data_IF_882259984089
#
_entry.id   IF_882259984089
#
_cell.length_a   1.000
_cell.length_b   1.000
_cell.length_c   1.000
_cell.angle_alpha   90.00
_cell.angle_beta   90.00
_cell.angle_gamma   90.00
#
_symmetry.space_group_name_H-M   'P 1'
#
loop_
_entity.id
_entity.type
_entity.pdbx_description
1 polymer ?
#
# COMPACT_ATOMS: atom_id res chain seq x y z
N UNK A 1 11.48 21.03 -11.86
CA UNK A 1 10.70 20.09 -12.17
C UNK A 1 11.95 19.40 -13.32
N UNK A 2 12.18 17.85 -13.01
CA UNK A 2 13.10 17.12 -14.20
C UNK A 2 12.19 16.86 -14.94
N UNK A 3 12.04 16.98 -16.48
CA UNK A 3 11.76 16.81 -17.36
C UNK A 3 11.61 15.04 -17.65
N UNK A 4 10.17 14.77 -17.04
CA UNK A 4 9.90 13.57 -17.37
C UNK A 4 9.00 13.21 -18.78
N UNK A 5 9.47 11.49 -19.07
CA UNK A 5 9.06 11.04 -20.40
C UNK A 5 7.55 11.07 -20.33
N UNK A 6 6.78 10.88 -21.26
CA UNK A 6 5.12 11.18 -20.91
C UNK A 6 5.09 9.39 -20.25
N UNK A 7 5.16 8.86 -20.28
CA UNK A 7 5.04 7.27 -19.47
C UNK A 7 5.45 7.28 -18.26
N UNK A 8 6.30 7.63 -18.04
CA UNK A 8 6.61 8.65 -16.25
C UNK A 8 5.35 9.24 -15.78
N UNK A 9 5.38 10.25 -16.65
CA UNK A 9 4.75 11.36 -16.50
C UNK A 9 2.41 10.84 -15.88
N UNK A 10 2.52 9.99 -16.78
CA UNK A 10 1.50 9.13 -16.49
C UNK A 10 1.38 8.34 -15.85
N UNK A 11 2.23 7.68 -15.57
CA UNK A 11 2.54 6.74 -13.99
C UNK A 11 2.89 7.69 -12.67
N UNK A 12 3.35 8.43 -12.66
CA UNK A 12 3.47 9.50 -11.62
C UNK A 12 2.19 10.30 -11.54
N UNK A 13 1.25 10.86 -12.22
CA UNK A 13 0.01 11.18 -12.30
C UNK A 13 -1.05 10.07 -11.73
N UNK A 14 -1.19 8.37 -11.60
CA UNK A 14 -1.76 7.64 -10.41
C UNK A 14 -0.74 7.67 -9.05
N UNK A 15 -0.28 8.40 -8.57
CA UNK A 15 0.24 8.81 -7.26
C UNK A 15 0.13 10.11 -6.94
N UNK A 16 -0.78 11.22 -8.08
CA UNK A 16 -0.89 12.50 -7.70
C UNK A 16 0.07 13.22 -7.37
N UNK A 17 1.57 12.98 -8.25
CA UNK A 17 2.89 13.36 -8.04
C UNK A 17 2.80 15.00 -8.85
N UNK A 18 3.11 16.50 -8.64
CA UNK A 18 3.34 16.39 -9.66
C UNK A 18 4.29 16.26 -11.13
N UNK A 19 3.40 16.87 -12.22
CA UNK A 19 4.63 16.21 -13.42
C UNK A 19 4.15 16.99 -14.85
N UNK A 20 5.27 17.21 -15.27
CA UNK A 20 6.22 17.78 -16.75
C UNK A 20 6.36 16.84 -17.86
N UNK A 21 5.83 16.87 -18.58
CA UNK A 21 6.23 15.93 -19.35
C UNK A 21 6.16 17.13 -20.80
N UNK A 22 6.46 18.35 -20.81
CA UNK A 22 6.71 19.02 -22.08
C UNK A 22 5.19 19.33 -22.21
N UNK A 23 4.57 18.90 -23.18
CA UNK A 23 3.31 18.94 -23.16
C UNK A 23 1.99 19.12 -22.39
N UNK A 24 2.46 17.93 -21.72
CA UNK A 24 1.33 17.18 -20.93
C UNK A 24 2.04 17.49 -19.33
N UNK A 25 1.11 18.00 -18.30
CA UNK A 25 1.45 18.42 -16.68
C UNK A 25 0.46 17.41 -16.33
N UNK A 26 0.43 17.81 -14.85
CA UNK A 26 -0.30 17.15 -14.20
C UNK A 26 0.00 17.92 -12.83
N UNK A 27 -0.84 18.25 -11.95
CA UNK A 27 -1.12 19.48 -10.88
C UNK A 27 -1.63 19.33 -9.57
N UNK A 28 -1.04 19.24 -8.43
CA UNK A 28 -2.32 18.57 -7.80
C UNK A 28 -2.57 20.05 -6.61
N UNK A 29 -3.52 20.37 -6.61
CA UNK A 29 -4.25 21.85 -6.25
C UNK A 29 -4.10 21.84 -4.55
N UNK A 30 -3.31 20.96 -3.91
CA UNK A 30 -3.51 20.52 -2.54
C UNK A 30 -2.69 21.90 -1.69
N UNK A 31 -1.72 22.22 -2.34
CA UNK A 31 -0.59 23.22 -1.56
C UNK A 31 -0.44 24.70 -2.44
N UNK A 32 -1.36 25.70 -2.18
CA UNK A 32 -1.42 27.09 -2.43
C UNK A 32 -1.04 27.66 -3.57
N UNK A 33 0.75 27.07 -3.28
CA UNK A 33 1.82 27.91 -3.98
C UNK A 33 1.85 27.42 -5.60
N UNK A 34 0.56 26.95 -6.68
CA UNK A 34 0.70 26.48 -7.53
C UNK A 34 0.89 27.56 -8.63
N UNK A 35 2.05 27.03 -9.67
CA UNK A 35 1.64 28.06 -10.52
C UNK A 35 0.07 28.20 -11.45
N UNK A 36 -0.09 29.00 -11.59
CA UNK A 36 -1.60 29.79 -12.18
C UNK A 36 -1.69 28.32 -13.80
N UNK A 37 -3.10 27.76 -13.27
CA UNK A 37 -3.40 27.21 -14.64
C UNK A 37 -4.46 27.71 -15.40
N UNK A 38 -3.61 27.85 -16.95
CA UNK A 38 -4.79 28.73 -17.40
C UNK A 38 -6.15 28.22 -18.07
N UNK A 39 -6.99 28.52 -18.55
CA UNK A 39 -8.20 28.02 -18.63
C UNK A 39 -8.05 27.13 -20.14
N UNK A 40 -7.42 27.93 -21.05
CA UNK A 40 -7.41 27.13 -22.17
C UNK A 40 -8.24 27.50 -23.07
N UNK A 41 -8.70 26.09 -23.45
CA UNK A 41 -10.00 25.88 -24.72
C UNK A 41 -11.06 25.17 -23.77
N UNK A 42 -11.34 25.59 -22.59
CA UNK A 42 -12.22 25.23 -21.56
C UNK A 42 -13.26 26.32 -22.29
N UNK A 43 -14.95 25.52 -21.86
CA UNK A 43 -16.32 26.15 -22.08
C UNK A 43 -16.09 27.70 -20.52
N UNK A 44 -16.74 28.49 -20.89
CA UNK A 44 -16.52 29.00 -20.08
C UNK A 44 -17.15 29.03 -18.07
N UNK A 45 -18.39 27.87 -18.61
CA UNK A 45 -18.68 26.96 -16.86
C UNK A 45 -17.47 26.26 -16.81
N UNK A 46 -17.29 25.38 -17.77
CA UNK A 46 -15.75 24.44 -17.17
C UNK A 46 -14.53 25.16 -16.55
N UNK A 47 -14.19 26.54 -17.22
CA UNK A 47 -13.20 27.57 -17.10
C UNK A 47 -13.62 28.11 -15.40
N UNK A 48 -14.76 28.65 -15.20
CA UNK A 48 -15.27 28.91 -13.56
C UNK A 48 -15.08 27.91 -12.93
N UNK A 49 -16.06 27.01 -13.34
CA UNK A 49 -15.27 25.51 -12.07
C UNK A 49 -13.78 25.79 -11.73
N UNK A 50 -12.84 25.47 -12.86
CA UNK A 50 -11.72 25.52 -12.78
C UNK A 50 -11.29 26.50 -11.63
N UNK A 51 -11.48 28.05 -12.25
CA UNK A 51 -11.02 29.04 -11.08
C UNK A 51 -11.52 29.36 -9.73
N UNK A 52 -12.85 28.70 -9.69
CA UNK A 52 -12.95 28.44 -8.07
C UNK A 52 -12.64 27.47 -7.38
N UNK A 53 -11.47 26.25 -8.08
CA UNK A 53 -11.16 25.66 -7.47
C UNK A 53 -9.93 25.95 -6.90
N UNK A 54 -8.90 26.51 -8.66
CA UNK A 54 -7.52 26.82 -8.08
C UNK A 54 -7.46 28.23 -7.06
N UNK A 55 -8.46 28.98 -7.25
CA UNK A 55 -8.73 30.44 -6.42
C UNK A 55 -8.97 30.42 -5.35
N UNK A 56 -9.66 29.04 -4.35
CA UNK A 56 -10.45 29.11 -3.92
C UNK A 56 -10.16 30.17 -2.72
N UNK A 57 -10.77 30.71 -1.67
CA UNK A 57 -10.92 31.47 -0.41
C UNK A 57 -10.33 30.65 0.54
N UNK A 58 -9.68 31.39 1.75
CA UNK A 58 -9.02 30.51 2.75
C UNK A 58 -10.74 30.62 3.50
N UNK A 59 -10.88 29.56 4.27
CA UNK A 59 -11.78 28.80 4.48
C UNK A 59 -13.10 28.24 3.66
N UNK A 60 -12.81 28.39 2.54
CA UNK A 60 -14.31 27.68 1.92
C UNK A 60 -14.19 26.21 1.80
N UNK A 61 -15.74 26.04 2.30
CA UNK A 61 -15.55 24.02 2.20
C UNK A 61 -15.12 23.75 1.07
N UNK A 62 -14.31 22.47 1.74
CA UNK A 62 -13.69 21.36 0.06
C UNK A 62 -14.75 20.26 0.06
N UNK A 63 -15.68 20.19 -0.77
CA UNK A 63 -16.52 19.07 -0.65
C UNK A 63 -15.32 17.84 -1.72
N UNK A 64 -16.75 16.86 -1.51
CA UNK A 64 -15.97 15.53 -2.64
C UNK A 64 -16.11 15.81 -3.88
N UNK A 65 -16.81 17.01 -4.80
CA UNK A 65 -17.01 17.00 -5.77
C UNK A 65 -15.88 18.18 -6.32
N UNK A 66 -14.99 18.92 -5.11
CA UNK A 66 -14.10 19.98 -5.61
C UNK A 66 -13.25 19.41 -5.79
N UNK A 67 -12.15 19.56 -7.43
CA UNK A 67 -11.03 19.38 -7.76
C UNK A 67 -9.51 19.57 -7.05
N UNK A 68 -8.90 18.40 -7.05
CA UNK A 68 -8.01 18.05 -6.63
C UNK A 68 -6.46 17.87 -7.37
N UNK A 69 -6.80 17.62 -8.34
CA UNK A 69 -5.65 17.65 -9.19
C UNK A 69 -6.14 17.47 -10.99
N UNK A 70 -5.27 18.32 -11.79
CA UNK A 70 -5.33 18.90 -12.98
C UNK A 70 -4.51 18.24 -13.88
N UNK A 71 -5.02 17.54 -14.75
CA UNK A 71 -4.38 17.19 -16.20
C UNK A 71 -4.65 18.56 -17.31
N UNK A 72 -3.31 18.82 -17.83
CA UNK A 72 -3.04 20.24 -18.57
C UNK A 72 -2.25 19.47 -20.43
N UNK A 73 -3.14 19.95 -21.34
CA UNK A 73 -2.34 19.55 -22.52
C UNK A 73 -2.07 21.15 -23.48
N UNK A 74 -1.01 21.18 -23.60
CA UNK A 74 -0.55 22.24 -24.21
C UNK A 74 -1.33 23.85 -23.40
N UNK A 75 -1.20 23.95 -22.15
CA UNK A 75 -2.21 24.84 -21.28
C UNK A 75 -3.73 24.79 -21.11
N UNK A 76 -4.25 23.71 -21.95
CA UNK A 76 -5.55 23.52 -21.73
C UNK A 76 -5.74 22.19 -20.88
N UNK A 77 -6.36 22.45 -19.44
CA UNK A 77 -6.98 21.32 -18.84
C UNK A 77 -7.71 20.46 -19.68
N UNK A 78 -7.50 19.17 -19.48
CA UNK A 78 -7.97 17.87 -20.21
C UNK A 78 -8.67 17.34 -19.55
N UNK A 79 -8.60 16.74 -18.08
CA UNK A 79 -8.73 16.20 -17.18
C UNK A 79 -9.07 16.55 -15.65
N UNK A 80 -9.07 15.98 -15.23
CA UNK A 80 -9.34 16.64 -13.49
C UNK A 80 -9.42 15.53 -12.74
N UNK A 81 -9.35 15.45 -11.57
CA UNK A 81 -9.83 14.61 -10.29
C UNK A 81 -10.50 15.37 -9.21
N UNK A 82 -11.08 14.63 -8.80
CA UNK A 82 -11.90 15.37 -7.58
C UNK A 82 -11.42 15.09 -6.00
N UNK A 83 -11.43 15.45 -4.85
CA UNK A 83 -11.53 14.91 -3.56
C UNK A 83 -11.91 13.67 -3.63
N UNK A 84 -13.17 13.47 -4.15
CA UNK A 84 -14.46 12.37 -4.04
C UNK A 84 -13.64 10.85 -5.30
N UNK A 85 -12.45 11.15 -5.78
CA UNK A 85 -11.70 10.55 -6.73
C UNK A 85 -12.39 10.06 -8.18
N UNK A 86 -13.62 11.13 -8.43
CA UNK A 86 -14.28 10.93 -9.81
C UNK A 86 -13.52 11.67 -10.39
N UNK A 87 -13.30 11.32 -11.45
CA UNK A 87 -12.17 11.77 -13.28
C UNK A 87 -13.25 12.32 -14.13
N UNK A 88 -13.09 13.67 -14.48
CA UNK A 88 -13.97 14.48 -15.26
C UNK A 88 -13.39 15.18 -16.10
N UNK A 89 -14.23 14.69 -17.45
CA UNK A 89 -13.29 15.46 -18.76
C UNK A 89 -14.13 16.69 -18.88
N UNK A 90 -13.44 17.91 -18.81
CA UNK A 90 -14.25 19.13 -18.43
C UNK A 90 -14.89 19.47 -20.14
N UNK A 91 -15.65 19.87 -20.03
CA UNK A 91 -15.85 20.72 -21.64
C UNK A 91 -15.37 21.65 -22.29
N UNK A 92 -14.44 21.42 -23.20
CA UNK A 92 -13.87 21.85 -24.10
C UNK A 92 -13.46 22.08 -25.47
N UNK A 93 -13.33 22.64 -26.00
CA UNK A 93 -12.71 22.24 -27.57
C UNK A 93 -11.36 21.80 -27.62
N UNK A 94 -11.46 20.66 -27.71
CA UNK A 94 -10.00 19.95 -27.86
C UNK A 94 -9.62 19.56 -29.25
N UNK A 95 -7.79 19.89 -29.68
CA UNK A 95 -7.51 18.75 -30.49
C UNK A 95 -7.77 17.49 -30.66
N UNK A 96 -7.36 17.35 -31.51
CA UNK A 96 -7.14 15.79 -32.06
C UNK A 96 -5.85 15.25 -30.86
N UNK A 97 -5.25 15.51 -31.13
CA UNK A 97 -3.68 15.55 -30.09
C UNK A 97 -4.06 15.76 -28.50
N UNK A 98 -5.08 16.86 -28.11
CA UNK A 98 -5.63 16.70 -26.65
C UNK A 98 -6.32 15.84 -26.58
N UNK A 99 -7.30 15.23 -27.60
CA UNK A 99 -8.34 14.30 -27.26
C UNK A 99 -7.38 12.82 -26.43
N UNK A 100 -6.60 12.56 -27.63
CA UNK A 100 -5.52 11.43 -26.74
C UNK A 100 -5.10 11.36 -25.88
N UNK A 101 -4.86 12.60 -25.14
CA UNK A 101 -4.08 12.92 -23.75
C UNK A 101 -5.19 13.07 -22.82
N UNK A 102 -6.21 13.38 -23.27
CA UNK A 102 -7.56 13.48 -22.07
C UNK A 102 -7.46 12.10 -21.80
N UNK A 103 -7.51 11.23 -23.47
CA UNK A 103 -8.13 9.86 -22.67
C UNK A 103 -7.02 8.97 -22.04
N UNK A 104 -5.36 9.43 -22.20
CA UNK A 104 -4.07 9.09 -21.59
C UNK A 104 -4.61 9.15 -19.81
N UNK A 105 -5.07 10.41 -19.86
CA UNK A 105 -5.38 11.09 -18.28
C UNK A 105 -6.37 10.51 -17.75
N UNK A 106 -7.09 10.41 -18.40
CA UNK A 106 -8.42 9.82 -17.72
C UNK A 106 -8.15 8.41 -17.20
N UNK A 107 -7.36 7.53 -18.17
CA UNK A 107 -6.97 6.14 -18.02
C UNK A 107 -5.99 6.16 -16.63
N UNK A 108 -5.02 6.92 -16.68
CA UNK A 108 -3.89 7.05 -15.79
C UNK A 108 -4.63 7.81 -14.29
N UNK A 109 -6.02 8.58 -14.60
CA UNK A 109 -6.74 8.58 -13.16
C UNK A 109 -7.69 8.00 -12.66
N UNK A 110 -8.18 7.15 -13.56
CA UNK A 110 -8.84 6.25 -13.09
C UNK A 110 -8.66 4.64 -12.14
N UNK A 111 -7.01 4.83 -12.51
CA UNK A 111 -6.07 3.48 -11.20
C UNK A 111 -4.89 4.52 -11.00
N UNK A 112 -5.42 4.84 -10.11
CA UNK A 112 -4.78 5.25 -8.81
C UNK A 112 -4.37 4.69 -8.14
N UNK A 113 -3.14 4.79 -7.75
CA UNK A 113 -2.32 4.05 -6.14
C UNK A 113 -2.97 4.14 -5.43
N UNK A 114 -3.12 2.72 -4.30
CA UNK A 114 -3.56 2.69 -2.77
C UNK A 114 -3.08 4.23 -2.14
N UNK A 115 -1.82 4.66 -2.21
CA UNK A 115 -1.67 5.47 -1.36
C UNK A 115 -2.06 6.91 -1.59
N UNK A 116 -2.38 7.03 -3.06
CA UNK A 116 -3.23 7.93 -3.56
C UNK A 116 -4.49 8.04 -2.74
N UNK A 117 -5.40 7.15 -3.54
CA UNK A 117 -7.17 7.11 -2.55
C UNK A 117 -6.57 7.32 -1.16
N UNK A 118 -5.73 6.66 -0.64
CA UNK A 118 -5.77 6.91 0.97
C UNK A 118 -5.41 8.53 1.48
N UNK A 119 -4.59 8.94 0.62
CA UNK A 119 -4.33 10.22 0.82
C UNK A 119 -5.51 11.34 0.68
N UNK A 120 -6.44 10.92 -0.40
CA UNK A 120 -7.70 11.36 -0.61
C UNK A 120 -8.99 11.52 0.13
N UNK A 121 -9.07 9.93 0.95
CA UNK A 121 -9.75 9.67 1.96
C UNK A 121 -10.14 10.32 3.05
N UNK A 122 -8.28 10.40 3.30
CA UNK A 122 -7.84 11.57 4.62
C UNK A 122 -8.20 12.95 4.91
N UNK A 123 -7.94 13.44 3.29
CA UNK A 123 -8.36 14.49 3.32
C UNK A 123 -9.87 15.20 3.26
N UNK A 124 -10.86 14.09 2.45
CA UNK A 124 -11.97 14.25 2.86
C UNK A 124 -12.33 14.00 4.00
N UNK A 125 -12.39 13.05 4.89
CA UNK A 125 -12.33 13.24 6.65
C UNK A 125 -12.26 14.38 7.01
N UNK A 126 -11.05 14.78 6.74
CA UNK A 126 -10.29 15.85 7.63
C UNK A 126 -11.66 17.66 7.21
N UNK A 127 -11.83 17.01 5.76
CA UNK A 127 -12.90 18.52 5.43
C UNK A 127 -14.53 17.87 6.05
N UNK A 128 -14.89 16.94 5.85
CA UNK A 128 -15.91 17.01 6.47
C UNK A 128 -16.26 16.34 8.05
N UNK A 129 -15.42 16.46 8.43
CA UNK A 129 -15.40 16.12 9.95
C UNK A 129 -15.55 14.89 10.54
N UNK A 130 -15.35 14.01 9.52
CA UNK A 130 -15.24 12.53 9.50
C UNK A 130 -14.64 12.00 10.11
N UNK A 131 -15.40 11.13 11.24
CA UNK A 131 -14.29 9.80 11.69
C UNK A 131 -14.78 8.64 11.03
N UNK A 132 -13.88 8.07 9.76
CA UNK A 132 -14.11 6.81 9.62
C UNK A 132 -13.63 5.49 10.58
N UNK A 133 -14.08 6.02 12.04
CA UNK A 133 -13.91 4.50 12.88
C UNK A 133 -12.62 5.04 13.90
N UNK A 134 -12.33 4.50 14.61
CA UNK A 134 -11.32 4.47 15.58
C UNK A 134 -9.81 3.92 14.90
N UNK A 135 -8.90 5.19 14.47
CA UNK A 135 -7.38 4.62 13.64
C UNK A 135 -6.88 4.28 14.73
N UNK A 136 -6.52 3.02 13.81
CA UNK A 136 -5.21 2.15 14.69
C UNK A 136 -4.57 2.65 15.41
N UNK A 137 -4.83 2.72 16.53
CA UNK A 137 -3.17 3.50 17.51
C UNK A 137 -2.08 2.52 17.37
N UNK A 138 -0.44 3.23 17.72
CA UNK A 138 0.42 2.63 17.05
C UNK A 138 0.55 1.18 18.55
N UNK A 139 0.07 1.28 19.44
CA UNK A 139 0.32 1.14 20.42
C UNK A 139 -0.94 -0.16 20.72
N UNK A 140 -1.96 0.38 19.89
CA UNK A 140 -3.33 -1.22 19.61
C UNK A 140 -2.29 -2.12 18.86
N UNK A 141 -1.91 -3.43 19.47
CA UNK A 141 -1.61 -4.52 18.67
C UNK A 141 -2.80 -5.07 18.03
N UNK A 142 -3.23 -4.41 17.63
CA UNK A 142 -4.24 -5.12 16.35
C UNK A 142 -4.47 -4.91 15.25
N UNK A 143 -5.02 -5.72 13.97
CA UNK A 143 -5.06 -5.67 12.98
C UNK A 143 -6.05 -4.77 12.10
N UNK A 144 -6.07 -4.32 11.29
CA UNK A 144 -7.50 -3.33 10.76
C UNK A 144 -7.18 -3.42 9.47
N UNK A 145 -8.03 -2.85 9.34
CA UNK A 145 -8.09 -2.70 7.40
C UNK A 145 -9.12 -1.35 7.32
N UNK A 146 -8.67 -0.31 5.96
CA UNK A 146 -9.63 0.80 5.81
C UNK A 146 -10.21 0.35 4.35
N UNK A 147 -11.41 -0.25 4.71
CA UNK A 147 -12.07 -0.12 3.61
C UNK A 147 -13.19 0.88 3.17
N UNK A 148 -13.58 0.65 1.35
CA UNK A 148 -14.49 1.90 1.02
C UNK A 148 -15.27 1.01 -0.13
N UNK A 149 -16.48 1.66 -0.40
CA UNK A 149 -16.79 0.88 -1.99
C UNK A 149 -16.06 1.69 -3.54
N UNK A 150 -15.94 0.46 -4.54
CA UNK A 150 -15.14 1.13 -5.12
C UNK A 150 -15.39 2.41 -6.49
N UNK A 151 -17.17 2.23 -5.94
CA UNK A 151 -17.83 3.14 -6.43
C UNK A 151 -17.84 4.79 -5.97
N UNK A 152 -17.48 4.88 -4.67
CA UNK A 152 -16.70 6.56 -4.09
C UNK A 152 -15.92 5.71 -2.87
N UNK A 153 -14.51 5.52 -3.60
CA UNK A 153 -13.46 4.66 -2.89
C UNK A 153 -12.56 6.02 -1.77
N UNK A 154 -13.16 6.89 -1.29
CA UNK A 154 -12.43 7.95 -0.86
C UNK A 154 -13.60 7.97 0.44
N UNK A 155 -15.04 7.36 0.52
CA UNK A 155 -15.85 6.91 1.57
C UNK A 155 -15.37 6.00 2.74
N UNK A 156 -14.25 5.96 3.35
CA UNK A 156 -13.88 4.58 4.17
C UNK A 156 -13.72 4.70 5.56
N UNK A 157 -14.14 3.48 5.74
CA UNK A 157 -14.38 2.77 6.96
C UNK A 157 -13.23 2.03 8.00
N UNK A 158 -12.92 1.93 9.00
CA UNK A 158 -11.98 1.69 9.64
C UNK A 158 -12.95 -0.02 10.76
N UNK A 159 -12.22 -1.37 9.87
CA UNK A 159 -13.19 -2.38 10.38
C UNK A 159 -12.28 -3.91 10.82
N UNK A 160 -12.15 -4.08 11.07
CA UNK A 160 -11.14 -5.64 11.51
C UNK A 160 -12.06 -6.82 10.46
N UNK A 161 -11.56 -7.33 10.09
CA UNK A 161 -11.38 -9.17 9.38
C UNK A 161 -11.03 -10.38 10.50
N UNK A 162 -11.89 -11.09 9.62
CA UNK A 162 -11.32 -13.00 10.54
C UNK A 162 -10.88 -13.56 10.32
N UNK A 163 -10.78 -14.49 10.05
CA UNK A 163 -9.20 -15.67 9.60
C UNK A 163 -10.22 -16.30 8.20
N UNK A 164 -11.38 -16.08 8.49
CA UNK A 164 -12.35 -16.71 7.53
C UNK A 164 -12.47 -15.54 6.56
N UNK A 165 -12.49 -15.78 5.19
CA UNK A 165 -12.42 -15.10 4.34
C UNK A 165 -13.91 -14.47 3.52
N UNK A 166 -14.96 -15.48 3.49
CA UNK A 166 -16.20 -15.49 3.38
C UNK A 166 -16.81 -14.81 4.43
N UNK A 167 -16.82 -14.70 6.00
CA UNK A 167 -16.85 -14.18 6.60
C UNK A 167 -16.78 -12.72 6.52
N UNK A 168 -15.36 -12.48 6.41
CA UNK A 168 -14.73 -11.11 6.22
C UNK A 168 -15.39 -10.49 4.89
N UNK A 169 -15.82 -10.68 4.06
CA UNK A 169 -16.09 -10.22 2.99
C UNK A 169 -17.20 -9.44 3.37
N UNK A 170 -18.76 -10.86 3.97
CA UNK A 170 -19.88 -10.26 4.38
C UNK A 170 -19.65 -9.17 5.15
N UNK A 171 -18.52 -9.42 5.91
CA UNK A 171 -18.61 -8.09 6.79
C UNK A 171 -18.39 -7.06 6.23
N UNK A 172 -17.20 -7.04 5.58
CA UNK A 172 -16.72 -5.52 4.55
C UNK A 172 -18.00 -5.11 3.67
N UNK A 173 -18.73 -6.10 3.18
CA UNK A 173 -19.66 -5.82 1.79
C UNK A 173 -21.08 -4.89 3.14
N UNK A 174 -21.19 -5.73 4.61
CA UNK A 174 -22.13 -4.62 5.44
C UNK A 174 -21.54 -3.39 6.20
N UNK A 175 -20.03 -3.06 6.25
CA UNK A 175 -19.32 -1.82 6.86
C UNK A 175 -19.62 -0.77 5.52
N UNK A 176 -19.45 -1.26 4.40
CA UNK A 176 -19.33 -0.06 2.99
C UNK A 176 -20.77 -0.19 2.33
N UNK A 177 -22.31 -0.90 2.81
CA UNK A 177 -23.30 -0.85 2.35
C UNK A 177 -23.24 -0.64 0.92
N UNK A 178 -22.58 -2.38 0.87
CA UNK A 178 -22.56 -2.52 -0.60
C UNK A 178 -22.88 -4.44 -1.07
N UNK A 179 -23.06 -4.35 -1.92
CA UNK A 179 -23.65 -5.88 -2.05
C UNK A 179 -22.35 -6.33 -3.19
N UNK A 180 -21.42 -5.30 -4.01
CA UNK A 180 -20.40 -5.51 -4.97
C UNK A 180 -19.52 -6.04 -4.19
N UNK A 181 -18.25 -5.63 -4.96
CA UNK A 181 -16.40 -5.64 -4.13
C UNK A 181 -16.43 -4.91 -3.53
N UNK A 182 -15.40 -5.35 -2.73
CA UNK A 182 -15.33 -4.24 -1.68
C UNK A 182 -13.61 -3.58 -1.80
N UNK A 183 -13.52 -2.30 -1.95
CA UNK A 183 -11.73 -2.09 -2.04
C UNK A 183 -11.10 -1.98 -0.64
N UNK A 184 -10.19 -2.71 -0.66
CA UNK A 184 -8.94 -2.11 0.80
C UNK A 184 -8.26 -1.18 0.27
N UNK A 185 -8.16 -0.27 0.97
CA UNK A 185 -7.51 1.19 0.60
C UNK A 185 -6.20 1.57 1.94
N UNK A 186 -6.19 0.55 3.00
CA UNK A 186 -5.33 0.56 3.81
C UNK A 186 -5.18 -0.29 5.02
N UNK A 187 -3.87 -1.07 5.23
CA UNK A 187 -4.17 -2.05 6.12
C UNK A 187 -3.05 -1.73 7.32
N UNK A 188 -3.62 -1.84 8.91
CA UNK A 188 -2.43 -1.88 9.44
C UNK A 188 -2.34 -3.40 10.53
N UNK A 189 -1.10 -3.42 10.78
CA UNK A 189 -0.72 -4.12 11.41
C UNK A 189 -0.26 -5.57 10.50
N UNK A 190 -0.52 -5.33 9.03
CA UNK A 190 0.27 -6.65 8.40
C UNK A 190 1.51 -6.77 7.78
N UNK A 191 2.01 -5.52 8.35
CA UNK A 191 3.85 -5.58 7.67
C UNK A 191 3.97 -5.35 6.71
N UNK A 192 4.67 -5.27 5.68
CA UNK A 192 5.36 -4.80 5.14
C UNK A 192 4.59 -5.21 3.78
N UNK A 193 4.10 -6.48 3.78
CA UNK A 193 2.52 -7.05 2.90
C UNK A 193 1.63 -5.86 2.94
N UNK A 194 1.29 -5.90 3.98
CA UNK A 194 -0.05 -4.70 4.16
C UNK A 194 0.31 -3.16 3.93
N UNK A 195 2.00 -2.57 3.84
CA UNK A 195 2.20 -1.08 3.89
C UNK A 195 2.54 -1.27 2.05
N UNK A 196 2.84 -2.22 1.40
CA UNK A 196 3.90 -2.16 0.02
C UNK A 196 3.01 -2.45 -0.87
N UNK A 197 2.40 -3.97 -0.23
CA UNK A 197 1.74 -4.36 -2.19
C UNK A 197 0.00 -2.97 -2.43
N UNK A 198 0.71 -2.86 -3.78
CA UNK A 198 -0.54 -1.95 -4.48
C UNK A 198 -1.92 -2.48 -4.13
N UNK A 199 -2.33 -3.56 -4.15
CA UNK A 199 -3.80 -4.29 -4.42
C UNK A 199 -3.75 -5.28 -3.37
N UNK A 200 -4.72 -5.38 -1.91
CA UNK A 200 -4.70 -5.82 -1.04
C UNK A 200 -5.79 -7.11 -0.96
N UNK A 201 -5.36 -8.38 -1.05
CA UNK A 201 -6.71 -8.96 -1.21
C UNK A 201 -7.28 -9.81 0.08
N UNK A 202 -8.56 -9.26 0.32
CA UNK A 202 -8.80 -10.31 2.04
C UNK A 202 -8.70 -11.94 1.66
N UNK A 203 -8.70 -12.45 0.95
CA UNK A 203 -8.27 -13.69 1.07
C UNK A 203 -6.67 -13.73 1.56
N UNK A 204 -5.71 -13.38 1.30
CA UNK A 204 -4.31 -13.19 1.50
C UNK A 204 -4.54 -12.43 3.09
N UNK A 205 -5.09 -11.46 3.44
CA UNK A 205 -5.08 -10.86 4.76
C UNK A 205 -5.93 -11.74 5.67
N UNK A 206 -6.77 -12.86 5.47
CA UNK A 206 -7.34 -13.87 6.03
C UNK A 206 -6.41 -14.89 6.30
N UNK A 207 -4.99 -15.12 5.58
CA UNK A 207 -4.16 -16.17 5.16
C UNK A 207 -3.60 -15.53 6.40
N UNK A 208 -2.57 -14.12 6.40
CA UNK A 208 -2.15 -13.92 7.56
C UNK A 208 -2.40 -14.09 9.01
N UNK A 209 -3.70 -13.41 8.86
CA UNK A 209 -4.41 -13.98 10.41
C UNK A 209 -4.51 -15.50 10.81
N UNK A 210 -4.69 -16.28 10.15
CA UNK A 210 -4.90 -17.87 10.34
C UNK A 210 -3.42 -18.10 10.48
N UNK A 211 -2.46 -18.00 10.01
CA UNK A 211 -1.22 -18.31 9.89
C UNK A 211 -0.63 -17.64 11.62
N UNK A 212 -0.40 -16.69 11.86
CA UNK A 212 -0.25 -15.71 12.69
C UNK A 212 -1.08 -16.58 14.00
N UNK A 213 -2.28 -16.63 13.93
CA UNK A 213 -2.68 -17.10 15.25
C UNK A 213 -2.74 -19.04 15.17
N UNK A 214 -2.57 -19.48 14.39
CA UNK A 214 -1.73 -21.02 14.40
C UNK A 214 -0.63 -21.27 15.09
N UNK A 215 0.41 -20.14 14.81
CA UNK A 215 2.00 -20.38 15.30
C UNK A 215 2.23 -19.23 16.26
N UNK A 216 1.06 -18.60 16.79
CA UNK A 216 0.91 -17.48 18.03
C UNK A 216 2.36 -16.45 17.51
N UNK A 217 2.20 -15.92 16.47
CA UNK A 217 2.84 -15.01 15.97
C UNK A 217 1.91 -13.33 15.81
N UNK A 218 2.15 -12.37 15.81
CA UNK A 218 1.22 -11.19 15.24
C UNK A 218 1.49 -11.30 13.51
N UNK A 219 0.21 -10.63 12.71
CA UNK A 219 0.04 -10.64 11.87
C UNK A 219 0.88 -9.97 11.27
N UNK A 220 1.99 -9.50 11.64
CA UNK A 220 3.23 -8.35 10.95
C UNK A 220 4.14 -8.77 10.59
N UNK A 221 4.64 -9.97 11.24
CA UNK A 221 5.49 -11.03 11.32
C UNK A 221 5.72 -12.02 9.88
N UNK A 222 4.43 -12.30 9.95
CA UNK A 222 3.56 -13.16 8.62
C UNK A 222 3.94 -12.33 7.57
N UNK A 223 3.22 -10.78 7.47
CA UNK A 223 3.47 -9.97 6.20
C UNK A 223 4.50 -9.32 6.13
N UNK A 224 5.63 -9.23 6.77
CA UNK A 224 6.63 -8.94 6.57
C UNK A 224 7.69 -10.16 6.11
N UNK A 225 7.57 -11.82 6.38
CA UNK A 225 7.95 -12.46 5.31
C UNK A 225 7.41 -13.10 4.23
N UNK A 226 5.75 -12.50 3.77
CA UNK A 226 5.62 -12.70 2.77
C UNK A 226 6.01 -11.76 1.77
N UNK A 227 6.40 -10.37 2.30
CA UNK A 227 6.69 -9.06 1.40
C UNK A 227 8.66 -9.49 0.99
N UNK A 228 9.01 -10.49 2.12
CA UNK A 228 10.22 -10.50 2.02
C UNK A 228 10.49 -11.93 1.21
N UNK A 229 9.70 -12.96 0.68
CA UNK A 229 9.21 -13.80 -0.28
C UNK A 229 8.82 -13.26 -1.60
N UNK A 230 8.38 -12.09 -1.80
CA UNK A 230 7.89 -11.40 -3.21
C UNK A 230 6.67 -11.15 -3.06
N UNK A 231 6.02 -11.59 -2.65
CA UNK A 231 4.40 -11.59 -2.74
C UNK A 231 3.96 -10.37 -3.10
N UNK A 232 4.49 -9.20 -2.50
CA UNK A 232 4.07 -7.94 -2.85
C UNK A 232 4.18 -7.80 -4.46
N UNK A 233 4.89 -8.54 -4.77
CA UNK A 233 4.82 -8.24 -6.77
C UNK A 233 4.46 -9.16 -7.52
N UNK A 234 3.88 -10.82 -6.95
CA UNK A 234 3.18 -12.03 -7.46
C UNK A 234 2.36 -12.19 -6.98
N UNK A 235 1.36 -12.39 -7.98
CA UNK A 235 -0.28 -12.79 -7.30
C UNK A 235 -0.34 -14.72 -6.50
N UNK A 236 -0.14 -14.55 -5.53
CA UNK A 236 -0.70 -15.98 -4.53
C UNK A 236 -1.58 -16.20 -4.39
N UNK A 237 -1.73 -17.63 -4.19
CA UNK A 237 -3.06 -18.46 -3.57
C UNK A 237 -3.06 -18.24 -2.23
N UNK A 238 -4.26 -18.46 -1.17
CA UNK A 238 -3.67 -19.17 0.25
C UNK A 238 -3.31 -19.92 0.30
N UNK A 239 -3.56 -21.11 -0.62
CA UNK A 239 -3.18 -22.43 -0.19
C UNK A 239 -1.61 -22.23 -0.71
N UNK A 240 -0.92 -21.41 -1.96
CA UNK A 240 0.31 -21.70 -1.72
C UNK A 240 0.87 -20.58 -0.65
N UNK A 241 0.53 -20.03 -0.51
CA UNK A 241 1.23 -19.07 0.91
C UNK A 241 1.46 -19.87 1.81
N UNK A 242 0.14 -20.70 2.73
CA UNK A 242 -0.09 -21.98 3.99
C UNK A 242 0.95 -22.52 3.48
N UNK A 243 1.10 -23.09 2.31
CA UNK A 243 2.02 -24.60 2.13
C UNK A 243 3.42 -24.29 2.10
N UNK A 244 4.05 -22.86 1.69
CA UNK A 244 5.69 -22.20 1.59
C UNK A 244 5.13 -22.19 3.23
N UNK A 245 4.82 -21.38 3.93
CA UNK A 245 4.46 -21.17 5.12
C UNK A 245 5.57 -22.29 6.36
N UNK A 246 4.19 -23.39 6.23
CA UNK A 246 4.12 -24.30 6.65
C UNK A 246 5.79 -24.80 6.64
N UNK A 247 6.36 -25.02 5.49
CA UNK A 247 7.72 -25.48 4.63
C UNK A 247 8.52 -24.57 5.60
N UNK A 248 8.78 -23.18 5.13
CA UNK A 248 9.71 -22.53 5.83
C UNK A 248 10.17 -21.94 7.21
N UNK A 249 8.93 -22.03 7.75
CA UNK A 249 8.67 -21.34 9.20
C UNK A 249 9.16 -22.45 10.24
N UNK A 250 10.87 -22.12 11.04
CA UNK A 250 11.16 -23.06 12.14
C UNK A 250 11.07 -22.62 13.41
N UNK A 251 10.80 -21.19 13.68
CA UNK A 251 10.14 -21.55 15.19
C UNK A 251 10.63 -19.60 15.79
N UNK A 252 10.38 -19.26 16.87
CA UNK A 252 10.60 -18.21 17.69
C UNK A 252 11.89 -18.14 18.69
N UNK A 253 13.09 -17.18 18.07
CA UNK A 253 14.29 -17.36 18.78
C UNK A 253 14.64 -15.99 19.15
N UNK A 254 15.23 -16.05 20.54
CA UNK A 254 15.52 -14.83 21.47
C UNK A 254 16.50 -13.89 20.28
N UNK A 255 17.43 -14.07 19.36
CA UNK A 255 18.00 -14.22 18.47
C UNK A 255 18.75 -14.91 17.76
N UNK A 256 19.64 -14.04 16.53
CA UNK A 256 20.66 -14.50 15.44
C UNK A 256 21.46 -15.82 16.09
N UNK A 257 21.76 -15.22 16.96
CA UNK A 257 23.13 -16.37 17.91
C UNK A 257 22.59 -17.51 18.23
N UNK A 258 21.63 -17.04 18.99
CA UNK A 258 20.55 -18.44 20.03
C UNK A 258 20.73 -19.59 18.98
N UNK A 259 19.76 -19.05 17.90
CA UNK A 259 19.15 -19.83 16.70
C UNK A 259 20.49 -20.35 16.19
N UNK A 260 21.14 -20.13 15.76
CA UNK A 260 22.93 -20.38 15.37
C UNK A 260 23.47 -21.49 16.29
N UNK A 261 23.36 -21.28 17.53
CA UNK A 261 23.79 -21.85 18.41
C UNK A 261 22.72 -23.63 18.56
N UNK A 262 21.70 -23.31 18.33
CA UNK A 262 20.79 -24.71 18.18
C UNK A 262 21.01 -25.55 17.13
N UNK A 263 21.19 -24.45 15.68
CA UNK A 263 21.65 -25.27 14.42
C UNK A 263 22.84 -26.31 14.14
N UNK A 264 23.76 -25.33 14.88
CA UNK A 264 25.26 -25.88 15.08
C UNK A 264 25.29 -27.44 15.88
N UNK A 265 24.16 -27.37 17.27
CA UNK A 265 24.02 -28.66 18.01
C UNK A 265 23.16 -29.24 17.50
N UNK A 266 22.23 -29.33 16.65
CA UNK A 266 20.96 -30.18 15.82
C UNK A 266 22.22 -30.53 14.49
N UNK A 267 22.86 -30.22 13.70
CA UNK A 267 23.87 -30.49 12.90
C UNK A 267 25.35 -31.57 13.23
N UNK A 268 25.11 -31.37 14.13
CA UNK A 268 26.43 -32.30 15.38
C UNK A 268 27.52 -31.62 15.18
N UNK A 269 27.77 -30.61 15.02
CA UNK A 269 28.98 -29.80 14.95
C UNK A 269 29.75 -29.77 15.82
N UNK A 270 29.08 -29.30 17.40
CA UNK A 270 28.98 -29.47 18.66
C UNK A 270 29.84 -31.27 19.16
N UNK A 271 29.35 -31.70 18.81
CA UNK A 271 29.86 -33.59 18.33
C UNK A 271 31.13 -33.67 17.84
N UNK A 272 30.95 -33.23 16.60
CA UNK A 272 32.50 -33.75 16.20
C UNK A 272 33.47 -32.84 16.73
N UNK A 273 33.19 -31.68 16.97
CA UNK A 273 34.26 -30.41 17.86
C UNK A 273 34.75 -31.33 19.19
N UNK A 274 33.85 -32.18 20.00
CA UNK A 274 34.20 -32.57 21.00
C UNK A 274 35.27 -33.80 20.73
N UNK A 275 34.48 -34.68 19.63
CA UNK A 275 34.97 -36.25 19.37
C UNK A 275 36.63 -35.70 18.47
N UNK A 276 36.93 -34.33 18.27
CA UNK A 276 37.93 -34.01 17.64
C UNK A 276 38.92 -33.53 18.92
N UNK A 277 38.61 -33.15 19.71
CA UNK A 277 39.34 -32.82 21.12
C UNK A 277 39.47 -31.35 20.82
N UNK A 278 38.83 -30.51 20.19
CA UNK A 278 38.74 -29.21 19.82
C UNK A 278 37.70 -28.38 20.48
N UNK A 279 38.34 -27.88 21.26
CA UNK A 279 37.35 -26.57 22.40
C UNK A 279 35.94 -26.02 21.84
N UNK A 280 34.90 -26.11 22.28
CA UNK A 280 34.19 -25.00 21.57
C UNK A 280 34.33 -23.35 21.14
N UNK A 281 34.64 -22.97 21.52
CA UNK A 281 35.54 -21.32 21.82
C UNK A 281 36.45 -21.32 20.52
N UNK A 282 36.56 -22.31 19.83
CA UNK A 282 37.17 -22.09 18.45
C UNK A 282 36.32 -22.35 17.47
N UNK A 283 35.26 -22.33 17.49
CA UNK A 283 34.44 -22.37 16.69
C UNK A 283 33.54 -21.29 16.26
N UNK A 284 33.74 -20.30 14.60
CA UNK A 284 33.58 -18.78 14.96
C UNK A 284 31.78 -18.79 14.74
N UNK A 285 31.39 -18.65 15.86
CA UNK A 285 30.09 -18.69 16.22
C UNK A 285 29.31 -17.78 14.84
N UNK A 286 30.27 -16.33 14.56
CA UNK A 286 29.04 -15.19 14.08
C UNK A 286 29.42 -15.80 12.31
N UNK A 287 30.68 -15.94 12.04
CA UNK A 287 31.00 -16.45 10.81
C UNK A 287 30.11 -17.85 10.36
N UNK A 288 29.55 -18.35 11.37
CA UNK A 288 28.43 -19.05 11.20
C UNK A 288 26.94 -18.84 11.30
N UNK A 289 26.82 -17.99 12.15
CA UNK A 289 25.34 -16.80 12.31
C UNK A 289 25.48 -16.44 10.93
N UNK A 290 26.38 -15.65 10.13
CA UNK A 290 26.57 -14.94 8.80
C UNK A 290 26.23 -15.48 8.26
N UNK A 291 26.54 -17.00 7.43
CA UNK A 291 26.82 -17.94 6.46
C UNK A 291 24.85 -18.56 6.87
N UNK A 292 24.84 -19.07 7.60
CA UNK A 292 22.95 -19.46 8.22
C UNK A 292 22.17 -18.30 7.52
N UNK A 293 22.57 -16.93 7.66
CA UNK A 293 21.21 -16.18 7.91
C UNK A 293 21.41 -15.34 6.54
N UNK A 294 22.70 -15.62 5.86
CA UNK A 294 22.66 -14.96 4.41
C UNK A 294 22.34 -15.87 3.31
N UNK A 295 22.39 -17.38 3.62
CA UNK A 295 22.28 -18.45 2.31
C UNK A 295 21.30 -19.45 3.11
N UNK A 296 20.51 -19.66 4.09
CA UNK A 296 19.72 -20.66 4.30
C UNK A 296 18.60 -20.24 5.44
N UNK A 297 18.61 -19.06 5.85
CA UNK A 297 17.62 -18.91 6.50
C UNK A 297 17.49 -17.08 6.71
N UNK A 298 16.23 -17.25 7.10
CA UNK A 298 15.86 -15.68 7.07
C UNK A 298 15.52 -15.25 8.15
N UNK A 299 15.86 -14.04 9.26
CA UNK A 299 14.92 -13.30 10.48
C UNK A 299 13.53 -12.35 10.17
N UNK A 300 12.84 -12.38 10.70
CA UNK A 300 11.92 -11.24 10.61
C UNK A 300 11.90 -10.76 12.19
N UNK A 301 12.27 -9.60 12.90
CA UNK A 301 11.65 -9.58 13.83
C UNK A 301 10.39 -9.62 14.64
N UNK A 302 10.32 -10.39 15.55
CA UNK A 302 9.41 -10.31 16.24
C UNK A 302 9.08 -9.20 17.71
N UNK A 303 8.59 -8.00 17.61
CA UNK A 303 8.45 -6.87 18.71
C UNK A 303 8.81 -7.60 19.96
N UNK A 304 8.86 -7.60 20.99
CA UNK A 304 9.30 -8.24 22.42
C UNK A 304 9.63 -9.28 22.97
N UNK A 305 10.03 -10.38 21.56
CA UNK A 305 10.11 -11.77 21.74
C UNK A 305 10.90 -12.00 21.00
N UNK A 306 12.01 -11.40 19.75
CA UNK A 306 13.42 -11.84 19.41
C UNK A 306 13.05 -11.65 17.58
N UNK A 307 13.55 -13.09 16.68
CA UNK A 307 13.16 -13.40 15.90
C UNK A 307 12.14 -14.55 15.60
N UNK A 308 11.55 -14.30 14.57
CA UNK A 308 11.05 -15.27 13.80
C UNK A 308 11.80 -16.12 13.07
N UNK A 309 12.39 -17.12 12.79
CA UNK A 309 12.92 -17.86 11.58
C UNK A 309 12.78 -18.67 10.83
N UNK A 310 12.73 -18.23 9.40
CA UNK A 310 12.09 -18.99 7.89
C UNK A 310 13.30 -19.65 7.34
N UNK A 311 13.09 -20.73 6.81
CA UNK A 311 14.23 -21.28 5.79
C UNK A 311 13.72 -20.84 4.74
N UNK A 312 14.75 -20.70 3.86
CA UNK A 312 14.81 -20.03 2.33
C UNK A 312 14.44 -21.09 1.48
N UNK A 313 13.38 -20.69 0.42
CA UNK A 313 13.59 -21.75 -0.58
C UNK A 313 13.63 -21.48 -1.97
#
# INVERSE_FOLDING_TARGET
MSRSSQTEALREMRHLIDTNAGRIQGQSLRYRSHAPIPAGALTPEAAALLHDSVYRERGTPVTGDSIYYVVSCDGTPVAWLTYGARVVTPAATLTSYQLRHQAQAVVALSHLSRGAITCLARLRDASNDRSPGPEPYRSDSGTQVLVADPADPTLTHWTRITTDPAESLTHLRQVCDTTGPVLIVDAFGYGDYGRLRDRLDVEVLCVIEALAATHDLLPSVVGDWLHAEGATNSDLTADQITAAFDTAYVGVHSGRHDFATVERDRSGWTGALRAAGIPDRFFHTEAFVEHLFRDSVRDVRVPGSGIAVFRRT
#
